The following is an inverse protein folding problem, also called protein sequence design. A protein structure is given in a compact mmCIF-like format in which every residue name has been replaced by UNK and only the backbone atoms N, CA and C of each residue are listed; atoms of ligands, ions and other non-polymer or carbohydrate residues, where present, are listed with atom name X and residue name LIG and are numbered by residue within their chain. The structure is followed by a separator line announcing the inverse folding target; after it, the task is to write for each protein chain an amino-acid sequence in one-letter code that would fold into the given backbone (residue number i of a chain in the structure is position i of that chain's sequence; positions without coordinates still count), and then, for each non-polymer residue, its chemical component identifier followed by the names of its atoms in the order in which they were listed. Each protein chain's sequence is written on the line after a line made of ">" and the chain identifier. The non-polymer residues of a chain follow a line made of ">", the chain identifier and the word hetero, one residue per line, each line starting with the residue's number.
data_IF_596638029201
#
_entry.id   IF_596638029201
#
_cell.length_a   1.000
_cell.length_b   1.000
_cell.length_c   1.000
_cell.angle_alpha   90.00
_cell.angle_beta   90.00
_cell.angle_gamma   90.00
#
_symmetry.space_group_name_H-M   'P 1'
#
loop_
_entity.id
_entity.type
_entity.pdbx_description
1 polymer ?
#
# COMPACT_ATOMS: atom_id res chain seq x y z
N UNK A 1 11.27 -18.41 13.57
CA UNK A 1 10.24 -17.82 12.97
C UNK A 1 9.08 -17.68 13.29
N UNK A 2 8.25 -16.58 13.84
CA UNK A 2 6.85 -17.02 14.67
C UNK A 2 5.40 -16.39 12.96
N UNK A 3 4.79 -17.06 13.51
CA UNK A 3 3.53 -16.36 12.70
C UNK A 3 2.47 -16.14 13.74
N UNK A 4 1.81 -14.84 13.47
CA UNK A 4 0.81 -14.41 14.26
C UNK A 4 -0.80 -14.14 13.25
N UNK A 5 -1.83 -14.71 13.60
CA UNK A 5 -2.98 -13.60 13.32
C UNK A 5 -3.94 -12.63 13.88
N UNK A 6 -4.23 -11.42 13.17
CA UNK A 6 -4.95 -10.71 13.99
C UNK A 6 -6.03 -9.94 13.03
N UNK A 7 -6.95 -10.06 13.91
CA UNK A 7 -8.29 -9.29 13.00
C UNK A 7 -8.84 -8.12 14.00
N UNK A 8 -9.63 -7.29 13.18
CA UNK A 8 -10.72 -6.33 13.86
C UNK A 8 -11.80 -6.32 12.91
N UNK A 9 -13.02 -6.06 13.31
CA UNK A 9 -14.00 -5.60 12.69
C UNK A 9 -14.39 -4.01 13.22
N UNK A 10 -15.48 -3.02 12.12
CA UNK A 10 -15.80 -1.89 12.81
C UNK A 10 -17.07 -1.30 11.15
N UNK A 11 -17.86 -0.63 11.12
CA UNK A 11 -18.68 -0.50 10.53
C UNK A 11 -17.97 0.28 9.35
N UNK A 12 -16.63 0.80 9.14
CA UNK A 12 -15.87 1.20 7.64
C UNK A 12 -16.45 0.47 6.64
N UNK A 13 -17.34 0.60 5.63
CA UNK A 13 -17.47 -0.27 4.41
C UNK A 13 -15.92 -0.83 3.76
N UNK A 14 -16.18 -2.20 3.63
CA UNK A 14 -15.07 -2.38 3.15
C UNK A 14 -14.06 -1.28 2.10
N UNK A 15 -14.85 -1.18 0.79
CA UNK A 15 -14.33 -0.68 0.12
C UNK A 15 -13.31 1.07 0.39
N UNK A 16 -13.77 1.30 1.46
CA UNK A 16 -13.03 2.35 2.38
C UNK A 16 -12.07 2.18 2.61
N UNK A 17 -12.38 0.96 3.52
CA UNK A 17 -11.03 0.02 4.25
C UNK A 17 -9.91 -0.35 3.67
N UNK A 18 -10.42 -1.09 2.24
CA UNK A 18 -9.78 -0.91 0.99
C UNK A 18 -9.08 -0.03 0.22
N UNK A 19 -9.61 1.18 0.05
CA UNK A 19 -8.76 2.34 -0.16
C UNK A 19 -7.68 3.19 0.64
N UNK A 20 -7.94 2.88 2.18
CA UNK A 20 -6.91 3.31 2.97
C UNK A 20 -5.73 2.42 2.74
N UNK A 21 -6.15 0.67 2.51
CA UNK A 21 -4.82 -0.01 2.32
C UNK A 21 -4.25 0.46 0.55
N UNK A 22 -4.90 0.79 -0.17
CA UNK A 22 -4.80 0.83 -1.76
C UNK A 22 -3.68 2.05 -1.95
N UNK A 23 -3.59 2.89 -1.23
CA UNK A 23 -3.51 3.72 -1.41
C UNK A 23 -2.19 4.39 -0.53
N UNK A 24 -0.90 4.49 -0.34
CA UNK A 24 0.13 4.59 0.35
C UNK A 24 0.20 6.60 1.37
N UNK A 25 -0.51 6.91 0.43
CA UNK A 25 -0.28 8.35 0.59
C UNK A 25 -1.70 8.24 2.14
N UNK A 26 -2.41 7.55 2.10
CA UNK A 26 -3.24 7.08 3.00
C UNK A 26 -2.76 5.96 4.42
N UNK A 27 -1.82 5.37 4.32
CA UNK A 27 -1.12 5.05 5.16
C UNK A 27 -0.98 5.57 6.84
N UNK A 28 -0.63 7.06 6.99
CA UNK A 28 -0.49 7.71 7.99
C UNK A 28 -1.44 8.09 8.73
N UNK A 29 -2.73 7.72 8.11
CA UNK A 29 -3.84 8.23 8.37
C UNK A 29 -4.57 7.05 9.33
N UNK A 30 -4.31 5.88 8.78
CA UNK A 30 -4.87 4.84 9.82
C UNK A 30 -4.04 4.21 11.07
N UNK A 31 -2.63 4.01 10.36
CA UNK A 31 -1.57 3.35 11.02
C UNK A 31 -0.79 4.75 11.71
N UNK A 32 -0.61 5.64 12.67
CA UNK A 32 0.10 6.75 13.18
C UNK A 32 1.84 6.10 13.81
N UNK A 33 1.81 4.87 13.56
CA UNK A 33 3.54 4.04 13.68
C UNK A 33 3.89 4.79 11.98
N UNK A 34 3.38 5.27 11.52
CA UNK A 34 4.11 5.36 10.29
C UNK A 34 3.60 6.82 9.58
N UNK A 35 4.86 7.83 9.54
CA UNK A 35 4.55 9.46 9.60
C UNK A 35 4.05 9.65 8.11
N UNK A 36 5.31 9.37 7.11
CA UNK A 36 5.07 9.70 6.17
C UNK A 36 5.44 8.28 4.87
N UNK A 37 4.98 7.79 3.41
CA UNK A 37 5.56 6.62 2.62
C UNK A 37 5.72 7.42 1.56
N UNK A 38 7.69 7.46 1.58
CA UNK A 38 8.50 7.65 0.57
C UNK A 38 8.53 7.06 -1.02
N UNK A 39 7.68 6.68 -1.44
CA UNK A 39 7.77 6.40 -2.67
C UNK A 39 9.09 6.11 -3.16
N UNK A 40 9.67 4.95 -3.80
CA UNK A 40 10.82 4.82 -4.63
C UNK A 40 10.42 5.46 -5.90
N UNK A 41 11.20 6.53 -6.77
CA UNK A 41 10.89 7.43 -7.66
C UNK A 41 10.82 5.80 -9.04
N UNK A 42 9.71 5.53 -9.87
CA UNK A 42 10.12 4.19 -10.55
C UNK A 42 11.17 4.54 -11.85
N UNK A 43 12.56 3.57 -11.50
CA UNK A 43 13.59 3.78 -12.13
C UNK A 43 13.88 3.55 -13.38
N UNK A 44 13.57 4.70 -14.07
CA UNK A 44 13.32 5.05 -15.73
C UNK A 44 14.11 6.60 -15.32
N UNK A 45 15.24 7.01 -16.44
CA UNK A 45 15.79 8.58 -16.70
C UNK A 45 15.61 8.71 -18.26
N UNK A 46 14.05 8.81 -18.51
CA UNK A 46 13.87 8.99 -20.03
C UNK A 46 12.88 7.92 -20.60
N UNK A 47 11.51 7.39 -20.13
CA UNK A 47 10.83 6.35 -20.86
C UNK A 47 9.31 6.79 -20.17
N UNK A 48 8.48 7.14 -21.73
CA UNK A 48 6.97 7.45 -20.98
C UNK A 48 6.28 5.91 -20.45
N UNK A 49 5.59 6.23 -19.56
CA UNK A 49 4.35 5.60 -19.29
C UNK A 49 3.20 5.09 -20.41
N UNK A 50 3.01 3.82 -20.36
CA UNK A 50 1.85 2.91 -21.26
C UNK A 50 1.81 3.07 -23.07
N UNK A 51 1.71 2.41 -23.52
CA UNK A 51 1.63 2.37 -24.62
C UNK A 51 1.28 0.89 -25.50
N UNK A 52 0.24 1.03 -25.52
CA UNK A 52 -0.39 -0.47 -26.03
C UNK A 52 -0.93 0.34 -27.45
N UNK A 53 -1.16 1.65 -27.26
CA UNK A 53 -2.09 2.18 -28.56
C UNK A 53 -1.58 2.78 -29.71
N UNK A 54 0.27 3.15 -29.43
CA UNK A 54 1.24 3.63 -30.29
C UNK A 54 1.63 3.14 -31.49
N UNK A 55 0.61 1.93 -31.58
CA UNK A 55 0.78 1.14 -33.40
C UNK A 55 -0.62 1.48 -34.21
N UNK A 56 -0.50 2.66 -34.76
CA UNK A 56 -0.97 3.54 -35.92
C UNK A 56 -1.76 4.25 -36.21
N UNK A 57 -1.22 5.25 -36.22
CA UNK A 57 -1.35 7.26 -36.86
C UNK A 57 0.00 7.55 -36.92
N UNK A 58 0.60 7.26 -38.39
CA UNK A 58 1.61 8.27 -38.95
C UNK A 58 0.88 9.37 -39.31
N UNK A 59 0.56 10.74 -38.85
CA UNK A 59 -0.30 11.44 -39.11
C UNK A 59 0.47 12.47 -39.55
N UNK A 60 1.35 13.37 -39.74
CA UNK A 60 1.86 14.63 -40.55
C UNK A 60 1.63 15.77 -39.51
N UNK A 61 2.31 16.31 -38.32
CA UNK A 61 1.86 17.64 -37.62
C UNK A 61 2.16 18.49 -38.30
N UNK A 62 0.82 19.67 -38.65
CA UNK A 62 0.22 20.72 -38.90
C UNK A 62 1.23 21.10 -37.51
N UNK A 63 2.00 22.75 -37.50
CA UNK A 63 2.49 23.80 -36.86
C UNK A 63 0.94 24.34 -35.97
N UNK A 64 1.13 24.16 -34.60
CA UNK A 64 0.23 25.37 -33.75
C UNK A 64 -0.44 24.45 -32.27
N UNK A 65 0.11 25.30 -31.05
CA UNK A 65 -0.69 24.92 -29.97
C UNK A 65 0.12 24.28 -28.83
N UNK A 66 0.94 24.67 -27.65
CA UNK A 66 1.29 24.28 -26.93
C UNK A 66 0.22 24.14 -25.95
N UNK A 67 -0.56 22.48 -25.90
CA UNK A 67 -1.27 22.29 -24.95
C UNK A 67 -0.89 21.42 -24.31
N UNK A 68 -0.16 21.77 -22.92
CA UNK A 68 0.22 20.98 -21.76
C UNK A 68 -0.61 19.97 -21.26
N UNK A 69 -0.62 18.33 -21.84
CA UNK A 69 -1.85 18.12 -21.35
C UNK A 69 -1.48 17.76 -20.06
N UNK A 70 -2.84 18.71 -19.04
CA UNK A 70 -2.58 18.26 -17.58
C UNK A 70 -3.00 16.56 -17.65
N UNK A 71 -1.72 15.74 -17.24
CA UNK A 71 -2.36 14.64 -16.63
C UNK A 71 -2.85 14.87 -15.22
N UNK A 72 -4.09 14.58 -14.96
CA UNK A 72 -4.90 14.67 -13.63
C UNK A 72 -4.09 12.56 -13.01
N UNK A 73 -2.97 13.36 -12.50
CA UNK A 73 -2.16 12.39 -11.94
C UNK A 73 -2.64 12.05 -10.71
N UNK A 74 -3.83 10.69 -10.68
CA UNK A 74 -4.24 10.70 -9.52
C UNK A 74 -3.45 10.35 -8.38
N UNK A 75 -4.12 9.60 -7.20
CA UNK A 75 -2.95 9.00 -6.28
C UNK A 75 -2.31 7.78 -6.48
N UNK A 76 -1.13 7.33 -6.54
CA UNK A 76 -0.38 6.47 -6.18
C UNK A 76 -1.14 4.68 -5.55
N UNK A 77 -1.59 4.15 -6.27
CA UNK A 77 -1.72 2.58 -5.88
C UNK A 77 -0.90 1.47 -5.47
N UNK A 78 -1.17 0.74 -4.65
CA UNK A 78 -0.22 -0.64 -4.76
C UNK A 78 -0.27 -1.36 -5.91
N UNK A 79 1.30 -1.81 -6.23
CA UNK A 79 0.84 -2.80 -7.00
C UNK A 79 2.12 -3.86 -6.65
N UNK A 80 2.29 -5.27 -6.96
CA UNK A 80 3.26 -6.08 -7.38
C UNK A 80 4.24 -5.45 -7.46
N UNK A 81 5.79 -5.24 -6.76
CA UNK A 81 7.09 -4.36 -7.03
C UNK A 81 7.09 -3.37 -6.53
N UNK A 82 5.85 -2.67 -6.20
CA UNK A 82 6.15 -0.98 -5.56
C UNK A 82 6.83 -1.25 -4.17
N UNK A 83 7.84 -0.56 -4.41
CA UNK A 83 8.87 -0.10 -3.38
C UNK A 83 9.11 1.15 -2.36
N UNK A 84 9.55 1.49 -1.81
CA UNK A 84 9.51 2.81 -0.93
C UNK A 84 10.00 2.92 0.70
N UNK A 85 9.57 3.90 1.00
CA UNK A 85 10.56 3.89 2.85
C UNK A 85 9.41 4.49 3.73
N UNK A 86 8.95 3.88 4.37
CA UNK A 86 7.99 4.34 5.63
C UNK A 86 8.75 5.48 6.62
N UNK A 87 9.12 6.54 6.92
CA UNK A 87 9.32 7.33 8.16
C UNK A 87 8.59 7.07 9.29
N UNK A 88 9.22 6.13 9.76
CA UNK A 88 8.79 6.11 11.07
C UNK A 88 8.53 6.73 12.18
N UNK A 89 7.43 6.54 13.48
CA UNK A 89 7.59 7.26 14.62
C UNK A 89 8.96 7.12 15.26
N UNK A 90 9.47 5.96 15.46
CA UNK A 90 10.83 6.23 16.12
C UNK A 90 11.78 5.55 15.18
N UNK A 91 13.35 5.93 14.99
CA UNK A 91 14.32 5.42 14.12
C UNK A 91 14.64 4.14 14.38
N UNK A 92 15.11 3.09 13.36
CA UNK A 92 14.54 3.66 11.98
C UNK A 92 14.16 3.67 10.81
N UNK A 93 14.50 3.96 10.01
CA UNK A 93 12.89 4.53 8.55
C UNK A 93 13.29 2.95 8.21
N UNK A 94 12.11 2.62 8.09
CA UNK A 94 12.25 1.00 7.44
C UNK A 94 11.74 1.39 5.97
N UNK A 95 11.89 -0.28 5.10
CA UNK A 95 11.93 0.21 3.49
C UNK A 95 11.10 -0.68 3.53
N UNK A 96 9.93 -0.85 1.97
CA UNK A 96 9.22 -2.12 1.81
C UNK A 96 9.14 -2.40 0.82
N UNK A 97 8.67 -3.91 0.04
CA UNK A 97 7.98 -3.89 -1.24
C UNK A 97 6.99 -4.81 -1.22
N UNK A 98 5.82 -4.15 -2.06
CA UNK A 98 4.77 -5.02 -1.97
C UNK A 98 4.91 -6.33 -2.91
N UNK A 99 4.48 -7.09 -3.02
CA UNK A 99 4.83 -8.07 -3.13
C UNK A 99 3.74 -9.13 -3.82
N UNK A 100 2.74 -8.78 -2.86
CA UNK A 100 1.36 -9.36 -4.38
C UNK A 100 0.05 -8.26 -3.48
N UNK A 101 -0.81 -8.00 -4.89
CA UNK A 101 -1.85 -7.30 -4.82
C UNK A 101 -2.98 -7.74 -5.72
N UNK A 102 -4.53 -8.29 -4.51
CA UNK A 102 -5.66 -8.49 -5.02
C UNK A 102 -6.49 -7.40 -5.36
N UNK A 103 -6.82 -6.81 -6.23
CA UNK A 103 -8.06 -5.93 -5.72
C UNK A 103 -9.44 -6.23 -5.71
N UNK A 104 -9.82 -7.42 -6.25
CA UNK A 104 -11.21 -8.51 -6.06
C UNK A 104 -11.30 -8.70 -4.82
N UNK A 105 -10.36 -9.48 -4.55
CA UNK A 105 -10.82 -10.49 -3.17
C UNK A 105 -9.98 -9.10 -1.82
N UNK A 106 -9.18 -8.40 -2.13
CA UNK A 106 -8.96 -6.81 -1.70
C UNK A 106 -7.83 -7.72 -0.53
N UNK A 107 -6.93 -8.24 -1.18
CA UNK A 107 -5.80 -8.58 -0.13
C UNK A 107 -4.26 -8.12 -0.85
N UNK A 108 -3.72 -7.91 0.09
CA UNK A 108 -1.94 -7.63 -0.79
C UNK A 108 -1.22 -7.97 0.41
N UNK A 109 0.29 -8.31 0.20
CA UNK A 109 1.41 -8.71 0.59
C UNK A 109 2.43 -7.92 0.17
N UNK A 110 3.10 -7.73 1.66
CA UNK A 110 4.00 -6.94 1.37
C UNK A 110 5.54 -7.56 2.45
N UNK A 111 6.45 -6.91 2.03
CA UNK A 111 7.81 -7.08 3.33
C UNK A 111 8.48 -5.87 3.67
N UNK A 112 8.69 -5.97 4.76
CA UNK A 112 9.23 -4.95 5.54
C UNK A 112 10.60 -4.97 6.01
N UNK A 113 11.59 -3.99 5.96
CA UNK A 113 13.09 -4.71 6.42
C UNK A 113 13.30 -3.16 6.84
N UNK A 114 13.72 -3.45 8.39
CA UNK A 114 14.52 -2.74 9.28
C UNK A 114 15.92 -3.47 10.28
N UNK A 115 16.15 -2.71 9.23
CA UNK A 115 18.04 -3.16 9.51
C UNK A 115 18.10 -4.46 9.30
N UNK A 116 18.37 -5.58 10.18
CA UNK A 116 18.58 -6.58 10.03
C UNK A 116 17.46 -7.42 9.70
N UNK A 117 16.47 -6.59 10.45
CA UNK A 117 15.13 -7.38 10.71
C UNK A 117 14.13 -7.23 9.64
N UNK A 118 13.32 -8.42 9.22
CA UNK A 118 12.81 -8.49 7.84
C UNK A 118 11.04 -9.13 8.71
N UNK A 119 10.06 -8.44 8.28
CA UNK A 119 8.66 -9.37 8.34
C UNK A 119 8.07 -9.15 6.21
N UNK A 120 7.39 -10.15 6.80
CA UNK A 120 6.45 -10.59 5.59
C UNK A 120 5.03 -10.17 6.62
N UNK A 121 4.10 -9.54 5.58
CA UNK A 121 2.85 -8.83 6.27
C UNK A 121 1.69 -9.22 5.35
N UNK A 122 0.84 -9.73 5.18
CA UNK A 122 -0.42 -10.27 4.47
C UNK A 122 -1.11 -9.64 4.85
N UNK A 123 -2.30 -8.74 4.48
CA UNK A 123 -3.44 -8.12 4.76
C UNK A 123 -4.59 -8.36 3.89
N UNK A 124 -5.93 -8.65 4.28
CA UNK A 124 -7.04 -8.12 3.60
C UNK A 124 -8.30 -7.72 4.27
N UNK A 125 -8.99 -7.31 3.66
CA UNK A 125 -10.68 -6.98 3.86
C UNK A 125 -11.90 -7.84 3.44
N UNK A 126 -12.49 -8.00 4.48
CA UNK A 126 -13.37 -9.09 4.00
C UNK A 126 -14.82 -8.13 4.32
N UNK A 127 -16.18 -8.63 3.42
CA UNK A 127 -17.28 -7.70 3.85
C UNK A 127 -17.74 -8.52 4.89
N UNK A 128 -18.49 -7.97 5.79
CA UNK A 128 -18.99 -8.22 7.11
C UNK A 128 -20.76 -8.36 6.42
N UNK A 129 -21.87 -9.11 7.06
CA UNK A 129 -23.17 -8.94 6.73
C UNK A 129 -23.48 -7.73 6.84
N UNK A 130 -23.43 -7.39 7.95
CA UNK A 130 -23.84 -5.82 9.05
C UNK A 130 -23.28 -4.36 7.71
N UNK A 131 -22.75 -4.96 6.51
CA UNK A 131 -22.21 -3.82 6.04
C UNK A 131 -20.82 -3.22 6.19
N UNK A 132 -20.44 -3.71 7.12
CA UNK A 132 -18.73 -3.48 8.36
C UNK A 132 -17.79 -4.04 7.31
N UNK A 133 -16.89 -3.75 7.96
CA UNK A 133 -15.54 -4.64 7.42
C UNK A 133 -14.84 -5.62 8.54
N UNK A 134 -14.83 -6.59 8.40
CA UNK A 134 -13.06 -7.46 9.13
C UNK A 134 -12.29 -7.66 8.39
N UNK A 135 -10.99 -6.54 8.91
CA UNK A 135 -9.54 -6.42 8.75
C UNK A 135 -9.07 -7.49 9.37
N UNK A 136 -8.19 -7.77 8.69
CA UNK A 136 -6.94 -9.18 9.01
C UNK A 136 -5.95 -9.00 8.40
N UNK A 137 -5.11 -9.54 9.15
CA UNK A 137 -3.52 -9.51 9.15
C UNK A 137 -2.75 -10.56 9.81
N UNK A 138 -1.67 -11.44 8.84
CA UNK A 138 -0.81 -12.25 8.89
C UNK A 138 0.70 -11.37 9.22
N UNK A 139 1.48 -11.49 10.12
CA UNK A 139 2.67 -11.79 10.17
C UNK A 139 3.21 -12.69 10.51
N UNK A 140 4.64 -12.53 9.29
CA UNK A 140 5.70 -13.53 9.82
C UNK A 140 6.98 -12.89 10.07
N UNK A 141 7.63 -13.11 11.53
CA UNK A 141 8.66 -12.28 11.83
C UNK A 141 9.52 -13.09 12.98
N UNK A 142 10.56 -12.76 13.22
CA UNK A 142 11.12 -12.94 14.26
C UNK A 142 10.49 -12.60 15.35
N UNK A 143 10.29 -14.07 16.52
CA UNK A 143 9.52 -13.95 17.73
C UNK A 143 8.94 -12.43 19.15
N UNK A 144 10.89 -11.69 18.80
CA UNK A 144 10.40 -10.77 19.95
C UNK A 144 10.04 -9.58 18.67
N UNK A 145 10.27 -9.55 17.19
CA UNK A 145 9.30 -8.70 16.96
C UNK A 145 8.13 -8.36 16.49
N UNK A 146 7.17 -9.53 16.82
CA UNK A 146 5.80 -10.10 16.47
C UNK A 146 5.55 -9.64 18.04
N UNK A 147 6.29 -9.96 19.06
CA UNK A 147 5.36 -9.51 20.32
C UNK A 147 5.40 -8.13 20.20
N UNK A 148 6.29 -7.12 20.39
CA UNK A 148 6.56 -5.82 20.10
C UNK A 148 6.00 -5.32 19.05
N UNK A 149 4.98 -5.71 17.73
CA UNK A 149 4.52 -5.00 16.96
C UNK A 149 3.21 -5.30 17.47
N UNK A 150 2.86 -6.62 17.70
CA UNK A 150 0.98 -7.19 17.49
C UNK A 150 0.66 -6.17 18.24
N UNK A 151 0.70 -5.17 19.09
CA UNK A 151 -0.29 -4.47 20.02
C UNK A 151 -0.54 -2.83 19.01
N UNK A 152 0.72 -2.72 18.51
CA UNK A 152 0.91 -1.57 17.45
C UNK A 152 -0.35 -1.72 16.15
N UNK A 153 -0.27 -2.88 16.03
CA UNK A 153 -0.68 -3.57 14.75
C UNK A 153 -2.40 -3.54 14.65
N UNK A 154 -2.75 -4.21 16.38
CA UNK A 154 -4.28 -4.09 16.60
C UNK A 154 -4.97 -2.83 16.65
N UNK A 155 -3.95 -2.11 17.03
CA UNK A 155 -4.85 -0.61 17.26
C UNK A 155 -4.68 0.34 15.93
N UNK A 156 -3.48 -0.34 14.89
CA UNK A 156 -4.07 0.34 13.55
C UNK A 156 -5.10 -0.35 12.95
N UNK A 157 -5.13 -1.79 12.93
CA UNK A 157 -6.54 -2.40 12.21
C UNK A 157 -8.02 -2.08 12.58
N UNK A 158 -7.87 -1.48 13.94
CA UNK A 158 -9.25 -0.92 14.57
C UNK A 158 -9.42 0.26 14.32
N UNK A 159 -8.28 1.15 13.81
CA UNK A 159 -8.75 2.37 13.53
C UNK A 159 -9.00 2.39 11.59
N UNK A 160 -8.17 1.34 11.10
CA UNK A 160 -8.76 1.38 9.84
C UNK A 160 -10.29 0.66 9.52
N UNK A 161 -10.62 0.30 10.50
CA UNK A 161 -12.36 -0.16 10.33
C UNK A 161 -13.39 0.98 10.85
N UNK A 162 -12.87 2.04 11.48
CA UNK A 162 -13.98 3.00 11.80
C UNK A 162 -13.33 4.09 10.80
#
# INVERSE_FOLDING_TARGET
>A
MSVVFLDASGPAPPQVCWERYAVPANWPSWAPQIRAVELDAPMWPGAPAWSEEAAGARRRPTRGGVAAATAVAGPVRIAPGLRGRLRTLLPPAARFVVTAVDETERTWSWRVGLGPLCLDLDHGVDACLDGGTSAWLRITAPAPVVRGYVPVARAALRHLVH
#
